data_IF_285842594853
#
_entry.id   IF_285842594853
#
_cell.length_a   1.000
_cell.length_b   1.000
_cell.length_c   1.000
_cell.angle_alpha   90.00
_cell.angle_beta   90.00
_cell.angle_gamma   90.00
#
_symmetry.space_group_name_H-M   'P 1'
#
loop_
_entity.id
_entity.type
_entity.pdbx_description
1 polymer ?
#
# COMPACT_ATOMS: atom_id res chain seq x y z
N UNK A 1 -22.77 17.74 20.46
CA UNK A 1 -21.25 17.54 20.31
C UNK A 1 -20.59 16.43 19.90
N UNK A 2 -20.11 16.46 18.66
CA UNK A 2 -19.17 15.61 17.93
C UNK A 2 -17.96 15.41 18.86
N UNK A 3 -17.57 13.82 19.47
CA UNK A 3 -16.12 13.61 20.23
C UNK A 3 -14.99 13.89 18.31
N UNK A 4 -14.04 14.83 18.70
CA UNK A 4 -13.15 14.93 18.30
C UNK A 4 -13.01 13.17 18.09
N UNK A 5 -11.87 12.87 16.72
CA UNK A 5 -10.79 11.41 16.67
C UNK A 5 -9.98 11.55 18.05
N UNK A 6 -10.12 10.46 18.64
CA UNK A 6 -9.00 10.74 19.07
C UNK A 6 -7.77 10.53 19.14
N UNK A 7 -7.31 11.94 19.62
CA UNK A 7 -5.93 12.32 18.95
C UNK A 7 -4.57 11.40 18.94
N UNK A 8 -4.52 9.63 19.64
CA UNK A 8 -3.66 8.68 19.71
C UNK A 8 -4.15 8.11 18.52
N UNK A 9 -5.21 8.07 17.66
CA UNK A 9 -5.74 7.35 16.55
C UNK A 9 -5.37 8.21 15.32
N UNK A 10 -4.97 9.14 15.34
CA UNK A 10 -4.99 10.29 14.41
C UNK A 10 -3.59 10.00 14.39
N UNK A 11 -2.66 10.27 14.74
CA UNK A 11 -1.28 10.13 14.58
C UNK A 11 -0.64 8.93 14.90
N UNK A 12 -1.40 7.68 14.96
CA UNK A 12 -1.32 6.47 14.49
C UNK A 12 -0.93 5.96 13.48
N UNK A 13 -2.28 6.81 12.43
CA UNK A 13 -2.51 6.84 11.28
C UNK A 13 -1.59 7.57 10.24
N UNK A 14 -1.49 8.78 10.89
CA UNK A 14 0.09 9.57 10.31
C UNK A 14 0.77 9.01 9.82
N UNK A 15 1.62 8.42 11.18
CA UNK A 15 3.05 7.73 11.26
C UNK A 15 3.15 6.19 9.99
N UNK A 16 1.12 5.55 9.83
CA UNK A 16 1.45 4.59 9.24
C UNK A 16 1.33 4.97 7.93
N UNK A 17 1.08 6.02 7.30
CA UNK A 17 1.39 6.98 6.12
C UNK A 17 2.45 6.95 5.57
N UNK A 18 3.14 7.17 6.83
CA UNK A 18 4.50 7.95 6.56
C UNK A 18 5.11 6.90 6.22
N UNK A 19 5.60 5.82 6.98
CA UNK A 19 5.85 4.08 6.77
C UNK A 19 5.26 3.33 5.65
N UNK A 20 4.09 3.91 4.91
CA UNK A 20 4.05 3.47 3.85
C UNK A 20 4.38 4.13 2.44
N UNK A 21 4.91 5.16 2.42
CA UNK A 21 5.80 6.35 1.84
C UNK A 21 6.90 5.89 1.70
N UNK A 22 7.37 5.53 2.95
CA UNK A 22 9.31 5.75 2.92
C UNK A 22 9.26 3.90 2.18
N UNK A 23 8.31 2.90 2.17
CA UNK A 23 8.28 1.87 1.90
C UNK A 23 8.27 1.54 -0.12
N UNK A 24 7.49 2.61 -0.36
CA UNK A 24 6.80 2.75 -1.51
C UNK A 24 8.14 2.80 -2.44
N UNK A 25 8.81 4.47 -1.84
CA UNK A 25 10.10 4.60 -2.33
C UNK A 25 11.18 3.49 -2.30
N UNK A 26 11.33 3.01 -1.36
CA UNK A 26 12.40 1.58 -1.81
C UNK A 26 11.86 0.65 -2.31
N UNK A 27 10.79 0.40 -2.58
CA UNK A 27 10.29 -0.67 -3.91
C UNK A 27 10.40 0.13 -5.46
N UNK A 28 10.41 1.24 -5.22
CA UNK A 28 10.73 1.98 -6.51
C UNK A 28 12.40 1.48 -7.09
N UNK A 29 13.32 2.22 -6.00
CA UNK A 29 14.66 1.69 -5.52
C UNK A 29 14.73 0.31 -6.26
N UNK A 30 13.92 -0.66 -6.02
CA UNK A 30 14.34 -1.69 -6.23
C UNK A 30 13.71 -2.31 -7.62
N UNK A 31 12.86 -1.98 -7.93
CA UNK A 31 12.26 -1.98 -9.28
C UNK A 31 13.17 -1.64 -10.21
N UNK A 32 13.97 -0.22 -9.97
CA UNK A 32 14.94 0.09 -10.96
C UNK A 32 16.19 -0.38 -10.77
N UNK A 33 16.91 -1.02 -9.62
CA UNK A 33 17.99 -1.99 -9.68
C UNK A 33 17.70 -3.06 -10.30
N UNK A 34 16.64 -4.02 -10.25
CA UNK A 34 16.11 -5.10 -11.06
C UNK A 34 15.95 -4.86 -12.30
N UNK A 35 15.32 -3.60 -12.92
CA UNK A 35 15.36 -3.81 -14.49
C UNK A 35 16.56 -3.33 -14.90
N UNK A 36 17.51 -2.60 -14.45
CA UNK A 36 18.75 -2.29 -14.90
C UNK A 36 19.30 -3.80 -14.94
N UNK A 37 19.24 -4.82 -14.11
CA UNK A 37 19.54 -5.70 -14.02
C UNK A 37 19.58 -6.86 -14.99
N UNK A 38 18.35 -6.98 -15.29
CA UNK A 38 17.34 -7.51 -16.37
C UNK A 38 18.20 -6.90 -17.77
N UNK A 39 17.99 -5.56 -18.08
CA UNK A 39 18.56 -5.61 -19.15
C UNK A 39 20.24 -6.09 -19.18
N UNK A 40 20.16 -5.62 -18.48
CA UNK A 40 22.26 -6.25 -18.76
C UNK A 40 22.73 -7.33 -18.74
N UNK A 41 21.37 -8.23 -18.24
CA UNK A 41 21.88 -9.83 -18.44
C UNK A 41 20.67 -10.40 -19.84
N UNK A 42 19.71 -9.74 -20.51
CA UNK A 42 19.65 -9.60 -21.35
C UNK A 42 20.40 -9.43 -22.60
N UNK A 43 20.80 -8.68 -22.38
CA UNK A 43 21.90 -8.37 -23.29
C UNK A 43 23.11 -9.20 -23.81
N UNK A 44 23.62 -9.84 -22.59
CA UNK A 44 24.99 -10.95 -22.28
C UNK A 44 23.73 -12.11 -22.74
N UNK A 45 22.98 -12.70 -22.23
CA UNK A 45 21.90 -13.92 -22.57
C UNK A 45 21.62 -14.16 -23.88
N UNK A 46 21.38 -13.00 -24.49
CA UNK A 46 21.23 -13.15 -25.57
C UNK A 46 22.45 -13.42 -26.82
N UNK A 47 23.61 -12.72 -26.01
CA UNK A 47 24.73 -13.15 -26.26
C UNK A 47 25.26 -14.82 -26.48
N UNK A 48 24.50 -14.77 -25.14
CA UNK A 48 25.01 -16.54 -24.31
C UNK A 48 24.17 -17.69 -24.92
N UNK A 49 23.07 -17.48 -25.53
CA UNK A 49 21.84 -18.11 -25.41
C UNK A 49 21.53 -19.13 -24.16
N UNK A 50 21.60 -18.63 -23.00
CA UNK A 50 21.23 -19.05 -21.40
C UNK A 50 20.44 -17.82 -20.90
N UNK A 51 18.78 -18.40 -20.99
CA UNK A 51 17.77 -17.83 -20.44
C UNK A 51 17.18 -17.44 -19.38
N UNK A 52 17.98 -18.26 -18.53
CA UNK A 52 17.71 -18.52 -16.96
C UNK A 52 17.13 -17.66 -16.06
N UNK A 53 18.52 -16.38 -16.00
CA UNK A 53 18.60 -15.59 -14.99
C UNK A 53 17.52 -14.61 -15.32
N UNK A 54 17.51 -13.71 -16.84
CA UNK A 54 16.37 -12.93 -16.81
C UNK A 54 14.71 -13.34 -16.55
N UNK A 55 14.66 -14.54 -17.09
CA UNK A 55 13.45 -14.67 -16.74
C UNK A 55 13.04 -14.73 -14.39
N UNK A 56 14.06 -15.34 -14.17
CA UNK A 56 13.76 -15.06 -12.76
C UNK A 56 13.73 -13.44 -12.22
N UNK A 57 14.31 -12.69 -12.72
CA UNK A 57 14.17 -11.32 -12.84
C UNK A 57 12.83 -10.15 -13.31
N UNK A 58 12.32 -11.53 -14.30
CA UNK A 58 11.08 -10.81 -15.04
C UNK A 58 10.08 -10.95 -14.21
N UNK A 59 10.21 -12.33 -13.31
CA UNK A 59 9.11 -12.95 -12.30
C UNK A 59 9.17 -11.99 -10.70
N UNK A 60 10.43 -11.24 -10.53
CA UNK A 60 10.01 -10.94 -9.51
C UNK A 60 10.09 -9.40 -9.66
N UNK A 61 9.88 -8.47 -10.98
CA UNK A 61 9.43 -7.65 -11.56
C UNK A 61 8.29 -7.53 -11.35
N UNK A 62 7.12 -8.52 -11.95
CA UNK A 62 6.01 -9.29 -11.47
C UNK A 62 5.24 -8.81 -10.23
N UNK A 63 6.53 -10.23 -9.31
CA UNK A 63 5.77 -9.87 -7.32
C UNK A 63 5.83 -8.40 -7.36
N UNK A 64 7.28 -7.56 -7.45
CA UNK A 64 6.72 -6.31 -7.30
C UNK A 64 5.75 -5.62 -7.47
N UNK A 65 5.11 -6.04 -8.95
CA UNK A 65 4.23 -4.65 -9.39
C UNK A 65 2.25 -5.16 -8.62
N UNK A 66 2.91 -6.57 -7.85
CA UNK A 66 1.41 -6.76 -7.43
C UNK A 66 1.63 -6.35 -5.85
N UNK A 67 2.91 -6.11 -5.39
CA UNK A 67 2.90 -5.71 -3.52
C UNK A 67 2.75 -4.11 -3.96
N UNK A 68 3.54 -3.24 -4.66
CA UNK A 68 2.64 -1.99 -5.44
C UNK A 68 1.18 -1.96 -5.02
N UNK A 69 0.88 -2.42 -5.60
CA UNK A 69 -1.19 -2.59 -5.66
C UNK A 69 -1.50 -2.88 -4.35
N UNK A 70 -0.97 -3.65 -3.80
CA UNK A 70 -1.61 -4.13 -2.25
C UNK A 70 -0.98 -2.62 -1.58
N UNK A 71 0.20 -1.63 -1.17
CA UNK A 71 0.51 -0.89 -0.31
C UNK A 71 -0.34 0.44 -0.57
N UNK A 72 -0.64 0.54 -2.00
CA UNK A 72 -1.90 1.49 -2.71
C UNK A 72 -3.04 1.53 -2.33
N UNK A 73 -3.58 0.18 -2.00
CA UNK A 73 -4.66 -0.46 -1.44
C UNK A 73 -4.78 -0.19 -0.02
N UNK A 74 -4.07 -0.15 0.47
CA UNK A 74 -3.40 -0.02 2.09
C UNK A 74 -3.30 1.03 2.12
N UNK A 75 -2.93 1.95 1.57
CA UNK A 75 -2.68 3.82 1.74
C UNK A 75 -3.93 4.09 1.65
N UNK A 76 -4.84 3.79 0.62
CA UNK A 76 -6.12 4.10 0.60
C UNK A 76 -6.54 4.04 1.32
N UNK A 77 -6.91 2.65 1.99
CA UNK A 77 -7.59 2.43 3.38
C UNK A 77 -7.37 3.22 4.42
N UNK A 78 -5.98 3.64 4.64
CA UNK A 78 -5.95 4.20 5.95
C UNK A 78 -6.29 5.83 5.63
N UNK A 79 -5.96 6.37 4.43
CA UNK A 79 -6.28 7.63 4.40
C UNK A 79 -7.66 7.64 4.46
N UNK A 80 -8.43 6.67 4.39
CA UNK A 80 -10.21 7.16 4.30
C UNK A 80 -10.37 6.71 5.56
N UNK A 81 -9.98 5.85 6.38
CA UNK A 81 -10.31 5.92 7.93
C UNK A 81 -9.98 6.16 8.73
N UNK A 82 -9.17 7.87 8.00
CA UNK A 82 -8.91 9.05 8.37
C UNK A 82 -9.88 10.12 8.64
N UNK A 83 -10.80 9.74 7.80
CA UNK A 83 -11.85 10.57 7.39
C UNK A 83 -13.40 10.36 7.89
N UNK A 84 -13.49 9.34 7.85
CA UNK A 84 -14.53 8.66 8.55
C UNK A 84 -14.22 8.05 9.95
N UNK A 85 -14.58 9.24 10.73
CA UNK A 85 -14.75 8.81 12.43
C UNK A 85 -16.65 8.57 12.71
N UNK A 86 -16.51 7.65 13.19
CA UNK A 86 -18.17 7.05 13.70
C UNK A 86 -18.72 8.13 14.22
N UNK A 87 -19.63 8.85 13.15
CA UNK A 87 -21.01 9.40 14.01
C UNK A 87 -22.22 8.96 12.98
N UNK A 88 -22.24 7.34 12.61
CA UNK A 88 -23.29 7.20 11.94
C UNK A 88 -24.34 6.64 13.07
N UNK A 89 -24.87 7.25 14.33
CA UNK A 89 -26.15 6.88 14.76
C UNK A 89 -27.10 6.20 14.13
N UNK A 90 -26.96 4.83 14.06
CA UNK A 90 -28.08 3.91 14.19
C UNK A 90 -29.28 5.06 15.15
N UNK A 91 -30.45 5.20 14.45
CA UNK A 91 -31.17 6.23 14.75
C UNK A 91 -32.17 4.68 15.85
N UNK A 92 -32.04 3.87 16.35
CA UNK A 92 -32.93 3.22 17.20
C UNK A 92 -33.98 4.03 18.12
N UNK A 93 -35.02 4.35 17.22
CA UNK A 93 -36.43 5.14 17.73
C UNK A 93 -36.55 4.42 19.27
N UNK A 94 -36.86 5.62 20.26
CA UNK A 94 -36.71 5.39 21.71
C UNK A 94 -37.97 4.93 21.96
N UNK A 95 -38.64 4.20 22.57
CA UNK A 95 -39.94 3.77 22.84
C UNK A 95 -40.76 4.94 23.51
N UNK A 96 -41.47 5.36 23.31
CA UNK A 96 -42.80 6.63 23.54
C UNK A 96 -43.14 5.56 24.79
N UNK A 97 -42.90 6.06 26.08
CA UNK A 97 -43.27 5.91 27.45
C UNK A 97 -45.13 7.30 27.01
N UNK A 98 -46.49 6.67 27.10
CA UNK A 98 -47.17 7.67 27.80
C UNK A 98 -47.87 7.30 28.89
N UNK A 99 -47.68 8.48 29.32
CA UNK A 99 -48.41 8.70 31.01
C UNK A 99 -49.31 9.69 30.65
#
# INVERSE_FOLDING_TARGET
MGKKPEQPQLERAEKTLLAIKEFKRYLDGMEKDLSRTSKKLSNREVAQSVGFVATGIHEALNYLAIVKKVIEKTERIVSKRNISSPGGTDASPEPRTNL
#
